data_IF_229664678576
#
_entry.id   IF_229664678576
#
_cell.length_a   1.000
_cell.length_b   1.000
_cell.length_c   1.000
_cell.angle_alpha   90.00
_cell.angle_beta   90.00
_cell.angle_gamma   90.00
#
_symmetry.space_group_name_H-M   'P 1'
#
loop_
_entity.id
_entity.type
_entity.pdbx_description
1 polymer ?
#
# COMPACT_ATOMS: atom_id res chain seq x y z
N UNK A 1 10.31 -25.59 5.56
CA UNK A 1 10.06 -24.13 4.45
C UNK A 1 8.89 -23.28 4.70
N UNK A 2 9.50 -21.80 4.56
CA UNK A 2 8.54 -20.83 4.77
C UNK A 2 7.73 -20.99 3.70
N UNK A 3 6.90 -20.83 3.02
CA UNK A 3 5.82 -20.67 2.03
C UNK A 3 6.46 -18.56 1.58
N UNK A 4 5.63 -18.26 0.53
CA UNK A 4 5.75 -17.18 -0.19
C UNK A 4 5.89 -15.88 0.66
N UNK A 5 6.87 -14.91 0.93
CA UNK A 5 6.64 -13.91 1.89
C UNK A 5 5.57 -12.73 2.04
N UNK A 6 3.72 -13.49 2.33
CA UNK A 6 3.17 -12.37 1.96
C UNK A 6 3.28 -11.81 3.32
N UNK A 7 2.54 -10.25 2.78
CA UNK A 7 2.27 -9.50 3.95
C UNK A 7 1.74 -9.95 5.75
N UNK A 8 1.52 -9.71 6.62
CA UNK A 8 0.92 -10.30 7.51
C UNK A 8 -1.14 -10.44 7.50
N UNK A 9 -1.43 -10.96 7.96
CA UNK A 9 -3.00 -11.03 7.79
C UNK A 9 -3.37 -10.69 9.46
N UNK A 10 -2.96 -10.56 10.35
CA UNK A 10 -3.42 -10.61 11.58
C UNK A 10 -4.07 -9.37 11.77
N UNK A 11 -4.91 -9.16 12.40
CA UNK A 11 -5.70 -8.21 13.06
C UNK A 11 -5.08 -6.80 13.98
N UNK A 12 -4.26 -7.40 14.70
CA UNK A 12 -3.16 -6.80 15.67
C UNK A 12 -2.27 -5.91 14.65
N UNK A 13 -1.73 -6.85 13.65
CA UNK A 13 -0.40 -6.27 13.18
C UNK A 13 -1.43 -5.01 11.64
N UNK A 14 -2.27 -5.54 11.63
CA UNK A 14 -3.45 -4.38 10.89
C UNK A 14 -3.82 -3.07 11.18
N UNK A 15 -4.23 -3.53 12.37
CA UNK A 15 -4.59 -1.99 13.23
C UNK A 15 -3.45 -1.15 13.76
N UNK A 16 -2.32 -1.85 14.40
CA UNK A 16 -1.44 -0.84 14.34
C UNK A 16 -0.87 -0.12 12.93
N UNK A 17 -0.72 -0.78 11.65
CA UNK A 17 -0.35 0.44 10.44
C UNK A 17 -1.37 1.12 10.36
N UNK A 18 -2.70 0.78 10.41
CA UNK A 18 -3.70 1.24 10.17
C UNK A 18 -3.61 2.84 11.09
N UNK A 19 -3.60 2.65 12.69
CA UNK A 19 -2.89 3.37 13.21
C UNK A 19 -2.32 4.49 13.29
N UNK A 20 -1.06 4.12 12.88
CA UNK A 20 0.23 5.18 12.02
C UNK A 20 -0.44 5.88 10.80
N UNK A 21 -0.99 5.25 10.32
CA UNK A 21 -1.70 6.12 9.01
C UNK A 21 -2.30 7.30 9.17
N UNK A 22 -3.77 6.86 10.32
CA UNK A 22 -4.47 8.00 10.77
C UNK A 22 -3.84 8.96 11.41
N UNK A 23 -2.54 8.08 12.31
CA UNK A 23 -2.07 9.18 13.37
C UNK A 23 -1.10 10.12 12.35
N UNK A 24 -0.72 9.85 11.55
CA UNK A 24 0.62 10.36 10.55
C UNK A 24 0.18 11.91 10.17
N UNK A 25 1.00 12.80 10.48
CA UNK A 25 1.23 14.17 10.35
C UNK A 25 1.24 14.61 8.71
N UNK A 26 0.21 14.14 7.99
CA UNK A 26 0.29 14.54 6.71
C UNK A 26 0.30 15.97 6.63
N UNK A 27 0.36 17.14 6.87
CA UNK A 27 0.22 18.22 6.97
C UNK A 27 2.34 18.46 7.09
N UNK A 28 2.64 17.84 7.33
CA UNK A 28 4.34 17.60 6.96
C UNK A 28 4.78 17.22 5.39
N UNK A 29 3.41 16.44 4.66
CA UNK A 29 4.14 16.69 3.40
C UNK A 29 3.65 17.69 2.38
N UNK A 30 3.04 18.79 2.83
CA UNK A 30 2.28 19.89 2.03
C UNK A 30 3.72 21.00 2.14
N UNK A 31 4.48 20.82 0.74
CA UNK A 31 4.96 22.37 0.53
C UNK A 31 4.13 23.11 -0.10
N UNK A 32 3.63 24.18 0.36
CA UNK A 32 2.77 24.92 -0.51
C UNK A 32 3.63 25.77 -1.12
N UNK A 33 4.71 26.46 -1.05
CA UNK A 33 5.90 27.40 -1.37
C UNK A 33 6.22 27.12 -2.73
N UNK A 34 6.79 25.22 -2.93
CA UNK A 34 6.91 24.81 -4.37
C UNK A 34 5.74 23.59 -4.59
N UNK A 35 4.44 24.23 -3.91
CA UNK A 35 3.52 23.56 -4.71
C UNK A 35 3.49 21.60 -4.85
N UNK A 36 4.34 21.17 -3.93
CA UNK A 36 4.47 20.31 -3.94
C UNK A 36 3.92 19.10 -2.36
N UNK A 37 3.13 17.97 -3.22
CA UNK A 37 2.92 16.87 -2.07
C UNK A 37 3.73 15.79 -2.15
N UNK A 38 4.79 15.62 -1.00
CA UNK A 38 5.54 14.82 -0.62
C UNK A 38 4.83 13.73 -0.18
N UNK A 39 5.04 12.24 0.07
CA UNK A 39 4.38 10.74 0.05
C UNK A 39 5.49 9.87 1.28
N UNK A 40 4.94 9.18 1.77
CA UNK A 40 5.07 8.48 3.23
C UNK A 40 4.86 7.15 2.95
N UNK A 41 5.75 6.11 3.31
CA UNK A 41 5.41 4.23 3.07
C UNK A 41 4.04 3.89 4.08
N UNK A 42 3.99 5.03 5.09
CA UNK A 42 2.44 4.47 6.11
C UNK A 42 1.25 4.15 5.52
N UNK A 43 0.79 2.68 5.83
CA UNK A 43 -0.81 2.37 5.22
C UNK A 43 0.04 1.48 4.08
N UNK A 44 0.74 1.75 3.71
CA UNK A 44 1.22 1.05 2.16
C UNK A 44 1.11 -0.27 2.38
N UNK A 45 2.03 -1.12 3.41
CA UNK A 45 2.18 -2.56 3.67
C UNK A 45 0.43 -2.95 4.23
N UNK A 46 0.01 -2.13 4.92
CA UNK A 46 -1.97 -2.19 4.92
C UNK A 46 -2.57 -2.67 4.00
N UNK A 47 -2.33 -1.76 3.01
CA UNK A 47 -2.81 -2.18 1.37
C UNK A 47 -2.70 -3.38 0.71
N UNK A 48 -1.45 -3.42 0.98
CA UNK A 48 -0.66 -4.81 0.16
C UNK A 48 -1.12 -6.26 0.80
N UNK A 49 -1.34 -5.79 2.39
CA UNK A 49 -1.95 -7.30 2.83
C UNK A 49 -3.14 -7.48 2.24
N UNK A 50 -4.05 -6.91 1.99
CA UNK A 50 -5.29 -7.66 1.48
C UNK A 50 -5.51 -7.81 -0.03
N UNK A 51 -4.16 -7.94 -0.65
CA UNK A 51 -3.79 -7.63 -2.34
C UNK A 51 -2.81 -9.21 -2.54
N UNK A 52 -3.26 -9.96 -2.18
CA UNK A 52 -2.08 -11.05 -2.46
C UNK A 52 -1.72 -11.11 -3.55
N UNK A 53 -2.96 -11.15 -4.58
CA UNK A 53 -2.97 -11.29 -5.92
C UNK A 53 -1.63 -10.62 -6.63
N UNK A 54 -1.69 -9.39 -6.16
CA UNK A 54 -0.39 -8.29 -6.45
C UNK A 54 0.80 -8.81 -6.74
N UNK A 55 1.19 -9.89 -6.54
CA UNK A 55 2.33 -10.41 -6.51
C UNK A 55 2.73 -11.63 -8.10
N UNK A 56 1.42 -11.80 -8.60
CA UNK A 56 1.51 -12.83 -9.28
C UNK A 56 0.76 -11.81 -10.81
N UNK A 57 0.98 -10.74 -10.52
CA UNK A 57 0.46 -9.74 -11.93
C UNK A 57 1.55 -9.72 -12.68
N UNK A 58 1.36 -9.99 -13.95
CA UNK A 58 2.62 -9.57 -14.57
C UNK A 58 2.75 -8.15 -15.29
N UNK A 59 3.20 -7.42 -15.13
CA UNK A 59 4.05 -6.03 -16.13
C UNK A 59 4.57 -6.37 -16.93
N UNK A 60 4.38 -6.04 -18.02
CA UNK A 60 4.71 -6.07 -19.42
C UNK A 60 5.97 -7.22 -19.80
N UNK A 61 6.87 -7.82 -19.70
CA UNK A 61 7.60 -9.09 -20.34
C UNK A 61 8.80 -9.53 -18.93
N UNK A 62 8.69 -8.72 -18.14
CA UNK A 62 9.41 -9.03 -16.67
C UNK A 62 8.66 -10.28 -16.18
N UNK A 63 9.57 -10.65 -15.03
CA UNK A 63 8.96 -11.77 -14.33
C UNK A 63 8.43 -11.56 -12.98
N UNK A 64 7.47 -12.00 -13.13
CA UNK A 64 6.86 -11.33 -11.56
C UNK A 64 7.14 -11.50 -10.18
N UNK A 65 6.65 -11.21 -9.35
CA UNK A 65 7.65 -11.37 -7.85
C UNK A 65 7.32 -13.18 -7.45
N UNK A 66 6.62 -13.51 -8.08
CA UNK A 66 5.85 -14.97 -7.59
C UNK A 66 6.97 -16.05 -8.42
N UNK A 67 6.80 -15.30 -10.06
CA UNK A 67 7.71 -16.23 -10.50
C UNK A 67 9.33 -16.35 -10.48
N UNK A 68 9.69 -15.13 -9.92
CA UNK A 68 10.49 -15.21 -9.30
C UNK A 68 11.06 -16.01 -8.07
N UNK A 69 10.25 -16.10 -7.32
CA UNK A 69 10.25 -16.92 -5.77
C UNK A 69 10.36 -18.14 -6.30
N UNK A 70 9.95 -18.72 -7.43
CA UNK A 70 9.83 -20.28 -7.70
C UNK A 70 11.11 -20.80 -8.84
N UNK A 71 11.70 -19.46 -9.25
CA UNK A 71 12.95 -19.69 -10.01
C UNK A 71 14.23 -19.70 -9.14
N UNK A 72 14.83 -20.87 -8.84
CA UNK A 72 16.17 -21.29 -7.68
C UNK A 72 17.17 -20.01 -8.00
N UNK A 73 17.72 -19.63 -9.21
CA UNK A 73 18.68 -19.09 -10.21
C UNK A 73 18.54 -17.47 -9.97
N UNK A 74 17.05 -17.08 -9.77
CA UNK A 74 16.57 -15.81 -9.64
C UNK A 74 16.57 -15.29 -8.19
N UNK A 75 15.97 -15.89 -7.71
CA UNK A 75 16.07 -16.50 -6.64
C UNK A 75 16.87 -16.10 -5.61
N UNK A 76 18.55 -17.06 -5.76
CA UNK A 76 19.80 -17.15 -5.14
C UNK A 76 20.41 -15.58 -5.71
N UNK A 77 20.29 -15.42 -7.15
CA UNK A 77 20.59 -13.95 -7.55
C UNK A 77 19.71 -12.59 -6.68
N UNK A 78 18.75 -12.61 -6.13
CA UNK A 78 18.26 -11.61 -5.26
C UNK A 78 18.91 -11.85 -3.73
N UNK A 79 18.86 -13.22 -3.44
CA UNK A 79 19.43 -13.18 -1.93
C UNK A 79 21.02 -12.83 -1.80
N UNK A 80 21.70 -13.19 -2.75
CA UNK A 80 23.36 -12.80 -3.27
C UNK A 80 23.33 -11.14 -2.79
N UNK A 81 22.21 -10.73 -3.17
CA UNK A 81 22.40 -8.73 -3.33
C UNK A 81 22.20 -8.65 -1.48
N UNK A 82 21.12 -9.17 -1.43
CA UNK A 82 21.11 -8.59 0.62
C UNK A 82 22.38 -9.40 1.14
N UNK A 83 22.78 -10.42 1.00
CA UNK A 83 24.17 -11.15 1.68
C UNK A 83 25.64 -10.17 1.35
N UNK A 84 25.21 -9.95 0.16
CA UNK A 84 26.71 -8.89 -0.75
C UNK A 84 26.64 -7.01 0.36
N UNK A 85 25.59 -6.60 0.55
CA UNK A 85 24.87 -5.61 0.95
C UNK A 85 24.38 -4.69 -0.38
N UNK A 86 24.68 -5.10 -1.39
CA UNK A 86 24.70 -4.24 -2.91
C UNK A 86 23.67 -3.26 -3.14
N UNK A 87 22.37 -3.43 -2.08
CA UNK A 87 21.17 -2.16 -2.38
C UNK A 87 21.16 -2.37 -1.40
N UNK A 88 21.16 -3.14 0.17
CA UNK A 88 20.91 -2.90 1.53
C UNK A 88 21.90 -3.04 1.97
N UNK A 89 21.96 -2.92 3.69
CA UNK A 89 22.92 -3.24 4.32
C UNK A 89 23.08 -4.27 4.82
N UNK A 90 24.14 -5.00 4.44
CA UNK A 90 25.03 -6.19 4.11
C UNK A 90 24.31 -7.20 5.76
N UNK A 91 23.58 -8.08 5.24
CA UNK A 91 22.54 -8.81 6.65
C UNK A 91 23.58 -10.18 6.68
N UNK A 92 23.62 -10.87 7.47
CA UNK A 92 24.08 -12.44 7.40
C UNK A 92 22.65 -13.31 7.26
N UNK A 93 22.82 -14.51 6.83
CA UNK A 93 21.74 -15.28 6.42
C UNK A 93 20.75 -15.34 7.27
N UNK A 94 21.12 -15.56 8.55
CA UNK A 94 20.28 -15.58 9.72
C UNK A 94 19.39 -14.21 10.22
N UNK A 95 19.79 -13.33 9.54
CA UNK A 95 19.01 -12.07 10.24
C UNK A 95 18.46 -11.63 8.99
N UNK A 96 17.88 -12.67 7.66
CA UNK A 96 17.45 -12.26 6.48
C UNK A 96 15.81 -12.31 7.34
N UNK A 97 15.33 -11.47 7.42
CA UNK A 97 13.49 -11.14 7.91
C UNK A 97 13.22 -11.53 6.32
N UNK A 98 11.28 -11.81 6.05
CA UNK A 98 10.80 -11.98 5.54
C UNK A 98 9.89 -10.18 4.55
N UNK A 99 10.80 -9.34 5.53
CA UNK A 99 9.89 -8.01 4.73
C UNK A 99 11.71 -7.79 3.86
N UNK A 100 12.83 -7.93 4.29
CA UNK A 100 13.85 -8.16 3.07
C UNK A 100 13.63 -9.12 2.18
N UNK A 101 12.56 -10.13 1.98
CA UNK A 101 12.53 -11.01 1.25
C UNK A 101 11.33 -10.41 0.22
N UNK A 102 10.32 -9.62 0.87
CA UNK A 102 9.62 -8.58 -0.08
C UNK A 102 9.98 -7.42 -0.55
N UNK A 103 11.20 -6.62 0.02
CA UNK A 103 11.58 -5.93 -0.65
C UNK A 103 13.09 -6.17 -1.93
N UNK A 104 13.50 -7.11 -1.45
CA UNK A 104 14.23 -8.46 -2.50
C UNK A 104 13.40 -8.08 -3.54
N UNK A 105 12.49 -9.41 -3.72
CA UNK A 105 11.51 -9.79 -4.60
C UNK A 105 10.67 -8.29 -5.48
N UNK A 106 10.09 -7.25 -4.73
CA UNK A 106 9.87 -6.20 -5.74
C UNK A 106 10.83 -5.13 -6.22
N UNK A 107 12.38 -5.40 -5.95
CA UNK A 107 13.14 -3.89 -6.10
C UNK A 107 14.48 -4.59 -6.92
N UNK A 108 14.69 -5.78 -6.76
CA UNK A 108 15.89 -6.38 -6.96
C UNK A 108 16.13 -7.59 -7.56
N UNK A 109 15.15 -8.10 -8.23
CA UNK A 109 15.01 -9.64 -8.55
C UNK A 109 15.20 -9.64 -10.41
N UNK A 110 14.95 -8.51 -10.77
CA UNK A 110 14.31 -8.06 -11.91
C UNK A 110 13.05 -8.05 -12.29
N UNK A 111 12.52 -8.21 -10.90
CA UNK A 111 11.01 -8.09 -11.73
C UNK A 111 10.46 -7.05 -12.08
N UNK A 112 8.75 -6.61 -12.48
CA UNK A 112 8.35 -5.45 -12.37
C UNK A 112 6.90 -5.34 -11.56
N UNK A 113 6.99 -4.99 -10.25
CA UNK A 113 5.85 -5.23 -9.91
C UNK A 113 4.77 -4.02 -10.06
N UNK A 114 3.34 -4.28 -10.01
CA UNK A 114 2.32 -3.24 -9.71
C UNK A 114 2.90 -2.40 -8.78
N UNK A 115 2.20 -1.11 -9.31
CA UNK A 115 2.48 0.08 -8.79
C UNK A 115 1.38 0.31 -7.65
N UNK A 116 0.65 0.91 -6.18
CA UNK A 116 -0.04 1.43 -5.63
C UNK A 116 0.28 2.81 -5.30
N UNK A 117 -0.82 3.78 -4.87
CA UNK A 117 -0.79 4.98 -4.51
C UNK A 117 -0.35 5.12 -2.84
N UNK A 118 0.05 6.06 -2.55
CA UNK A 118 0.43 6.35 -1.52
C UNK A 118 -0.78 6.53 -0.46
N UNK A 119 -1.48 5.66 0.65
CA UNK A 119 -2.38 6.27 1.27
C UNK A 119 -1.90 8.18 2.27
N UNK A 120 -0.83 7.93 2.33
CA UNK A 120 -0.70 9.77 3.04
C UNK A 120 -0.67 10.12 2.40
N UNK A 121 -0.12 9.84 1.04
CA UNK A 121 0.13 11.19 -0.40
C UNK A 121 -2.15 11.43 -0.36
N UNK A 122 -2.72 10.57 -0.62
CA UNK A 122 -4.05 10.32 -0.92
C UNK A 122 -4.37 11.37 0.39
N UNK A 123 -4.67 10.92 1.50
CA UNK A 123 -5.09 11.68 2.52
C UNK A 123 -4.59 13.31 2.46
N UNK A 124 -3.28 13.55 2.28
CA UNK A 124 -3.02 14.46 2.12
C UNK A 124 -3.67 15.28 0.92
N UNK A 125 -4.06 14.73 -0.17
CA UNK A 125 -4.81 15.91 -1.34
C UNK A 125 -5.83 15.87 -0.76
N UNK A 126 -6.68 14.98 -0.07
CA UNK A 126 -7.92 14.63 0.23
C UNK A 126 -8.47 16.09 1.51
N UNK A 127 -7.38 16.56 2.40
CA UNK A 127 -7.27 17.20 3.16
C UNK A 127 -7.18 18.44 2.71
N UNK A 128 -6.73 18.73 1.45
CA UNK A 128 -6.42 20.18 0.48
C UNK A 128 -8.02 20.58 -0.45
N UNK A 129 -7.96 19.31 -0.65
CA UNK A 129 -9.18 19.29 -1.77
C UNK A 129 -10.64 19.27 -1.54
N UNK A 130 -10.61 18.37 -0.61
CA UNK A 130 -12.00 17.76 -0.29
C UNK A 130 -12.63 19.22 0.78
N UNK A 131 -14.06 19.57 0.79
CA UNK A 131 -14.34 20.14 1.63
C UNK A 131 -15.22 19.22 2.75
N UNK A 132 -14.41 19.42 3.95
CA UNK A 132 -14.88 18.06 5.16
C UNK A 132 -16.28 18.72 5.73
N UNK A 133 -16.47 19.83 5.64
CA UNK A 133 -17.47 20.62 6.56
C UNK A 133 -18.64 21.02 5.37
N UNK A 134 -19.43 20.38 4.84
CA UNK A 134 -20.52 20.35 4.42
C UNK A 134 -21.48 21.53 4.52
N UNK A 135 -21.78 22.84 3.44
CA UNK A 135 -22.56 23.66 4.21
C UNK A 135 -23.93 23.48 3.97
N UNK A 136 -24.12 22.51 3.55
CA UNK A 136 -25.68 21.90 3.12
C UNK A 136 -26.25 20.74 4.56
N UNK A 137 -27.38 21.60 5.17
CA UNK A 137 -28.04 21.03 6.39
C UNK A 137 -28.34 18.79 5.04
N UNK A 138 -28.11 18.57 6.39
CA UNK A 138 -27.95 17.20 5.80
C UNK A 138 -26.85 16.52 4.68
N UNK A 139 -25.98 16.85 4.50
CA UNK A 139 -24.96 15.94 3.69
C UNK A 139 -24.11 16.00 4.49
N UNK A 140 -23.40 14.43 4.44
CA UNK A 140 -21.95 14.02 4.98
C UNK A 140 -20.79 15.13 4.33
N UNK A 141 -19.76 14.87 4.98
CA UNK A 141 -18.25 15.12 4.18
C UNK A 141 -18.08 14.79 2.91
N UNK A 142 -17.17 16.00 2.00
CA UNK A 142 -16.60 15.70 0.30
C UNK A 142 -17.04 14.74 0.27
N UNK A 143 -17.49 14.23 -0.97
CA UNK A 143 -16.97 12.94 -1.99
C UNK A 143 -16.26 12.55 -2.90
N UNK A 144 -14.97 11.69 -2.89
CA UNK A 144 -14.73 11.55 -3.47
C UNK A 144 -15.06 10.37 -4.65
N UNK A 145 -14.65 10.38 -5.68
CA UNK A 145 -15.11 9.77 -6.96
C UNK A 145 -13.57 9.58 -7.45
N UNK A 146 -13.26 7.70 -7.59
CA UNK A 146 -12.39 7.35 -7.78
C UNK A 146 -12.91 6.00 -9.34
N UNK A 147 -12.66 6.19 -10.38
CA UNK A 147 -13.01 5.21 -11.52
C UNK A 147 -12.32 4.06 -11.45
N UNK A 148 -10.97 4.14 -10.75
CA UNK A 148 -9.76 3.00 -10.98
C UNK A 148 -8.78 3.38 -9.66
N UNK A 149 -9.57 2.78 -8.59
CA UNK A 149 -9.71 2.40 -7.04
C UNK A 149 -7.96 1.87 -6.79
N UNK A 150 -7.88 0.74 -7.95
CA UNK A 150 -6.85 0.07 -7.79
C UNK A 150 -6.34 -0.68 -6.53
N UNK A 151 -5.27 -0.58 -5.97
CA UNK A 151 -4.74 -1.41 -4.55
C UNK A 151 -5.27 -1.11 -3.10
N UNK A 152 -6.29 0.09 -3.30
CA UNK A 152 -6.63 0.29 -1.77
C UNK A 152 -5.61 1.52 -1.08
N UNK A 153 -4.60 1.93 -1.87
CA UNK A 153 -3.86 3.16 -1.54
C UNK A 153 -4.80 3.99 -1.13
N UNK A 154 -5.41 4.60 -2.17
CA UNK A 154 -6.53 5.78 -2.24
C UNK A 154 -8.03 5.63 -1.89
N UNK A 155 -8.21 4.17 -1.19
CA UNK A 155 -9.33 3.92 0.14
C UNK A 155 -8.81 4.27 1.10
N UNK A 156 -7.55 3.90 1.70
CA UNK A 156 -6.67 4.14 2.92
C UNK A 156 -6.81 5.46 2.97
N UNK A 157 -6.02 6.49 2.27
CA UNK A 157 -6.26 7.80 2.45
C UNK A 157 -7.35 8.01 2.52
N UNK A 158 -8.45 7.98 1.55
CA UNK A 158 -9.97 8.41 1.69
C UNK A 158 -10.27 8.34 3.49
N UNK A 159 -10.02 7.01 3.81
CA UNK A 159 -10.77 6.68 5.24
C UNK A 159 -9.79 7.56 6.38
N UNK A 160 -8.46 7.24 6.32
CA UNK A 160 -7.74 8.44 6.98
C UNK A 160 -8.18 10.30 7.46
N UNK A 161 -8.73 10.33 5.91
CA UNK A 161 -8.74 11.80 5.89
C UNK A 161 -10.25 12.05 6.45
N UNK A 162 -10.89 10.91 6.75
CA UNK A 162 -12.33 11.21 7.29
C UNK A 162 -13.57 11.92 6.19
N UNK A 163 -13.13 11.37 4.63
CA UNK A 163 -14.25 11.85 3.79
C UNK A 163 -14.88 10.35 2.83
N UNK A 164 -15.66 10.88 2.24
CA UNK A 164 -16.47 9.83 1.43
C UNK A 164 -15.89 9.73 0.30
N UNK A 165 -15.94 8.01 -0.05
CA UNK A 165 -15.32 7.41 -1.40
C UNK A 165 -16.06 6.90 -1.95
N UNK A 166 -16.42 6.94 -3.46
CA UNK A 166 -16.93 5.98 -4.25
C UNK A 166 -15.54 5.78 -5.41
N UNK A 167 -15.68 4.34 -5.63
CA UNK A 167 -14.50 3.86 -6.17
C UNK A 167 -14.81 2.59 -7.34
N UNK A 168 -14.59 2.51 -8.32
CA UNK A 168 -14.80 0.93 -8.87
C UNK A 168 -13.13 0.94 -9.48
N UNK A 169 -13.48 -0.37 -9.54
CA UNK A 169 -12.46 -1.47 -10.37
C UNK A 169 -12.80 -2.46 -10.86
N UNK A 170 -12.71 -3.02 -12.15
CA UNK A 170 -12.77 -3.84 -12.69
C UNK A 170 -12.25 -5.40 -12.17
N UNK A 171 -11.31 -5.32 -11.98
CA UNK A 171 -10.48 -6.70 -11.25
C UNK A 171 -11.38 -7.43 -10.00
N UNK A 172 -11.71 -8.37 -10.32
CA UNK A 172 -12.27 -8.99 -9.27
C UNK A 172 -11.45 -9.00 -7.90
N UNK A 173 -10.71 -9.81 -8.02
CA UNK A 173 -9.29 -10.04 -6.97
C UNK A 173 -8.88 -8.64 -6.10
N UNK A 174 -9.07 -7.20 -6.87
CA UNK A 174 -8.88 -6.06 -6.56
C UNK A 174 -9.87 -5.90 -5.78
N UNK A 175 -10.67 -6.20 -6.05
CA UNK A 175 -12.90 -5.44 -5.54
C UNK A 175 -12.42 -5.82 -4.18
N UNK A 176 -12.72 -7.30 -4.38
CA UNK A 176 -12.68 -8.40 -2.83
C UNK A 176 -11.48 -7.67 -1.74
N UNK A 177 -10.69 -7.21 -2.31
CA UNK A 177 -9.74 -6.68 -1.39
C UNK A 177 -10.35 -5.19 -0.73
N UNK A 178 -10.82 -4.72 -1.87
CA UNK A 178 -11.21 -3.30 -1.42
C UNK A 178 -11.85 -3.12 -0.58
N UNK A 179 -13.00 -4.37 -0.90
CA UNK A 179 -14.44 -4.37 0.10
C UNK A 179 -13.63 -4.92 1.84
N UNK A 180 -13.14 -5.58 1.86
CA UNK A 180 -12.10 -6.28 3.07
C UNK A 180 -11.95 -4.87 3.49
N UNK A 181 -11.65 -3.88 3.06
CA UNK A 181 -10.67 -2.66 3.81
C UNK A 181 -11.88 -1.83 4.16
N UNK A 182 -13.01 -1.87 3.15
CA UNK A 182 -14.11 -0.46 3.35
C UNK A 182 -14.75 -1.46 5.08
N UNK A 183 -14.97 -2.47 4.59
CA UNK A 183 -15.57 -3.07 5.99
C UNK A 183 -14.84 -3.73 7.59
N UNK A 184 -13.44 -3.45 7.04
CA UNK A 184 -12.85 -3.49 8.35
C UNK A 184 -12.29 -1.86 8.96
N UNK A 185 -11.99 -0.85 7.80
CA UNK A 185 -11.92 0.38 8.14
C UNK A 185 -13.17 2.00 7.98
N UNK A 186 -14.11 1.63 7.17
CA UNK A 186 -14.45 2.49 6.47
C UNK A 186 -15.61 2.92 7.46
N UNK A 187 -16.12 2.35 8.63
CA UNK A 187 -16.77 2.67 9.69
C UNK A 187 -15.62 3.62 10.93
N UNK A 188 -14.55 3.00 10.82
CA UNK A 188 -14.05 3.88 12.71
C UNK A 188 -13.56 5.12 12.50
N UNK A 189 -14.33 6.11 11.30
CA UNK A 189 -14.08 7.69 11.74
C UNK A 189 -15.05 8.01 11.40
N UNK A 190 -16.31 7.42 11.81
CA UNK A 190 -17.91 8.00 11.74
C UNK A 190 -18.31 8.74 13.29
N UNK A 191 -17.85 8.68 14.43
CA UNK A 191 -17.55 9.09 15.67
C UNK A 191 -16.96 10.32 16.16
#
# INVERSE_FOLDING_TARGET
EKGFPYYPTDTKWRNDIFNQLVNFKRDTLIDRKNKVIGQSAHGLNLAWSYMPHAWGIKCGKMKTPMEIWEDEEHLSKGLNKILSGTFFMKKPAHMITESDMRSMLRRYSGTQMVSNFRPTAAAAMYDIFVDKESPLEGTTAGTVWDPSMGYGGRLLGAIAAGVNYIGTDPCIPTYEGLEKIRDEYGHKHLN
#
